data_IF_708990357355
#
_entry.id   IF_708990357355
#
_cell.length_a   1.000
_cell.length_b   1.000
_cell.length_c   1.000
_cell.angle_alpha   90.00
_cell.angle_beta   90.00
_cell.angle_gamma   90.00
#
_symmetry.space_group_name_H-M   'P 1'
#
loop_
_entity.id
_entity.type
_entity.pdbx_description
1 polymer ?
#
# COMPACT_ATOMS: atom_id res chain seq x y z
N UNK A 1 -27.72 -16.24 6.84
CA UNK A 1 -26.66 -16.84 6.73
C UNK A 1 -25.10 -16.23 7.56
N UNK A 2 -24.72 -17.04 8.46
CA UNK A 2 -23.81 -16.40 9.29
C UNK A 2 -22.94 -16.24 8.25
N UNK A 3 -22.37 -16.66 7.31
CA UNK A 3 -21.67 -16.41 5.86
C UNK A 3 -22.38 -15.08 5.45
N UNK A 4 -23.78 -14.49 5.04
CA UNK A 4 -23.84 -13.24 5.05
C UNK A 4 -23.58 -12.57 5.62
N UNK A 5 -23.54 -12.77 7.43
CA UNK A 5 -23.51 -11.94 8.03
C UNK A 5 -22.05 -11.53 7.82
N UNK A 6 -21.05 -12.14 7.95
CA UNK A 6 -19.54 -12.21 8.53
C UNK A 6 -19.12 -11.44 7.11
N UNK A 7 -19.42 -11.55 5.74
CA UNK A 7 -19.34 -10.30 4.43
C UNK A 7 -19.91 -9.18 5.05
N UNK A 8 -20.65 -8.79 5.52
CA UNK A 8 -21.11 -7.63 5.46
C UNK A 8 -20.66 -6.67 6.85
N UNK A 9 -19.96 -7.74 8.01
CA UNK A 9 -19.38 -7.55 8.88
C UNK A 9 -18.10 -7.08 8.46
N UNK A 10 -17.32 -7.75 7.25
CA UNK A 10 -16.20 -7.40 6.87
C UNK A 10 -16.31 -5.97 6.05
N UNK A 11 -17.37 -5.97 5.36
CA UNK A 11 -17.78 -4.68 4.31
C UNK A 11 -17.28 -3.44 4.85
N UNK A 12 -18.36 -3.51 6.50
CA UNK A 12 -19.02 -2.25 7.09
C UNK A 12 -17.14 -2.33 7.52
N UNK A 13 -16.15 -3.09 7.78
CA UNK A 13 -14.80 -2.25 8.30
C UNK A 13 -13.94 -1.84 7.20
N UNK A 14 -14.10 -2.48 6.20
CA UNK A 14 -13.48 -1.82 5.32
C UNK A 14 -13.62 -1.19 4.62
N UNK A 15 -15.18 -0.28 4.75
CA UNK A 15 -15.50 1.03 4.24
C UNK A 15 -15.01 2.00 5.58
N UNK A 16 -14.73 1.46 6.72
CA UNK A 16 -14.54 2.39 7.87
C UNK A 16 -13.07 2.74 8.12
N UNK A 17 -12.08 1.47 7.25
CA UNK A 17 -10.63 1.65 7.42
C UNK A 17 -10.20 2.32 6.49
N UNK A 18 -10.46 2.13 5.11
CA UNK A 18 -10.22 2.21 4.08
C UNK A 18 -9.63 4.00 3.66
N UNK A 19 -10.61 4.86 4.44
CA UNK A 19 -10.54 6.47 4.01
C UNK A 19 -9.05 6.28 4.94
N UNK A 20 -8.06 6.10 6.01
CA UNK A 20 -7.27 6.17 7.07
C UNK A 20 -6.31 5.52 6.09
N UNK A 21 -6.08 4.63 5.47
CA UNK A 21 -5.46 4.11 4.69
C UNK A 21 -4.88 4.54 3.08
N UNK A 22 -5.59 4.76 2.90
CA UNK A 22 -5.82 5.90 1.72
C UNK A 22 -5.18 6.95 2.20
N UNK A 23 -4.85 7.93 2.95
CA UNK A 23 -4.85 9.18 3.72
C UNK A 23 -3.64 9.02 4.29
N UNK A 24 -2.96 7.85 4.74
CA UNK A 24 -1.76 7.89 5.16
C UNK A 24 -0.66 7.54 4.03
N UNK A 25 -1.01 7.22 2.70
CA UNK A 25 -0.17 6.70 1.53
C UNK A 25 -0.28 7.64 1.17
N UNK A 26 -1.01 9.13 0.94
CA UNK A 26 -1.21 10.35 0.61
C UNK A 26 -0.16 11.16 1.31
N UNK A 27 -0.36 10.75 2.67
CA UNK A 27 0.44 11.77 3.89
C UNK A 27 2.17 11.18 3.40
N UNK A 28 2.43 9.89 3.30
CA UNK A 28 3.75 9.29 3.29
C UNK A 28 4.23 9.98 1.72
N UNK A 29 3.60 10.08 0.68
CA UNK A 29 3.98 10.64 -0.55
C UNK A 29 4.00 12.28 -0.59
N UNK A 30 3.36 12.70 0.16
CA UNK A 30 3.35 14.18 -0.02
C UNK A 30 4.24 14.71 0.77
N UNK A 31 4.58 14.07 2.23
CA UNK A 31 5.66 14.53 3.40
C UNK A 31 6.68 13.89 3.53
N UNK A 32 6.95 12.65 3.18
CA UNK A 32 8.35 12.14 3.46
C UNK A 32 9.03 11.24 2.07
N UNK A 33 8.16 11.07 1.19
CA UNK A 33 8.38 10.18 -0.34
C UNK A 33 9.86 11.67 -1.45
N UNK A 34 10.73 10.60 -1.11
CA UNK A 34 11.61 11.24 -2.48
C UNK A 34 10.87 11.11 -3.91
N UNK A 35 10.99 11.74 -5.32
CA UNK A 35 10.25 11.99 -6.09
C UNK A 35 10.49 10.25 -7.19
N UNK A 36 11.81 10.13 -6.77
CA UNK A 36 11.76 8.19 -7.82
C UNK A 36 11.51 7.54 -6.54
N UNK A 37 11.27 7.42 -5.52
CA UNK A 37 10.30 6.19 -4.72
C UNK A 37 8.69 6.68 -4.61
N UNK A 38 8.25 7.55 -4.82
CA UNK A 38 7.16 7.99 -5.49
C UNK A 38 6.48 7.18 -6.81
N UNK A 39 7.86 7.52 -7.48
CA UNK A 39 7.52 7.20 -8.86
C UNK A 39 7.42 5.49 -9.19
N UNK A 40 8.30 5.14 -8.31
CA UNK A 40 8.28 3.47 -8.16
C UNK A 40 7.35 2.89 -7.59
N UNK A 41 6.45 3.68 -6.34
CA UNK A 41 5.16 3.00 -5.89
C UNK A 41 4.04 3.20 -6.87
N UNK A 42 4.39 4.46 -7.65
CA UNK A 42 3.17 4.41 -8.62
C UNK A 42 3.08 3.29 -10.06
N UNK A 43 4.55 2.80 -10.36
CA UNK A 43 4.61 1.80 -11.63
C UNK A 43 4.19 0.89 -10.70
N UNK A 44 4.32 0.43 -9.69
CA UNK A 44 3.69 -1.05 -9.12
C UNK A 44 2.44 -0.56 -9.02
N UNK A 45 1.94 0.48 -8.46
CA UNK A 45 0.20 0.31 -8.89
C UNK A 45 -0.34 -0.02 -9.76
N UNK A 46 0.15 0.86 -10.94
CA UNK A 46 -0.20 0.57 -11.96
C UNK A 46 0.27 -1.11 -12.79
N UNK A 47 0.74 -1.46 -12.01
CA UNK A 47 1.22 -3.19 -12.44
C UNK A 47 -0.34 -3.62 -11.77
N UNK A 48 -0.54 -2.83 -10.71
CA UNK A 48 -1.27 -3.79 -9.70
C UNK A 48 -2.82 -3.97 -10.58
N UNK A 49 -2.93 -2.80 -11.31
CA UNK A 49 -3.90 -2.58 -12.00
C UNK A 49 -4.18 -3.19 -13.74
N UNK A 50 -2.70 -3.80 -14.03
CA UNK A 50 -2.97 -3.86 -15.36
C UNK A 50 -2.68 -5.66 -15.28
N UNK A 51 -2.80 -6.37 -14.10
CA UNK A 51 -2.52 -7.71 -13.91
C UNK A 51 -3.87 -8.35 -13.66
N UNK A 52 -4.04 -9.45 -14.03
CA UNK A 52 -4.78 -10.34 -14.29
C UNK A 52 -5.53 -10.36 -13.14
N UNK A 53 -6.78 -10.48 -12.26
CA UNK A 53 -7.22 -10.97 -11.08
C UNK A 53 -6.66 -12.25 -10.15
N UNK A 54 -6.12 -13.23 -11.13
CA UNK A 54 -5.93 -14.29 -10.48
C UNK A 54 -3.96 -14.43 -10.66
N UNK A 55 -3.47 -13.59 -11.35
CA UNK A 55 -1.91 -13.17 -11.03
C UNK A 55 -1.49 -11.79 -9.83
N UNK A 56 -2.97 -11.12 -9.18
CA UNK A 56 -2.47 -10.52 -8.58
C UNK A 56 -1.76 -11.02 -7.10
N UNK A 57 -0.36 -10.52 -6.36
CA UNK A 57 0.41 -10.94 -5.72
C UNK A 57 -0.56 -10.79 -4.22
N UNK A 58 -0.08 -11.87 -3.54
CA UNK A 58 -0.60 -11.93 -2.06
C UNK A 58 -0.13 -11.06 -1.29
N UNK A 59 -0.43 -10.97 0.22
CA UNK A 59 -0.39 -9.81 1.00
C UNK A 59 1.31 -9.67 1.04
N UNK A 60 2.30 -11.07 1.36
CA UNK A 60 3.54 -10.44 1.88
C UNK A 60 4.00 -10.12 0.23
N UNK A 61 3.73 -10.71 -1.19
CA UNK A 61 4.60 -10.82 -2.12
C UNK A 61 4.34 -8.65 -2.39
N UNK A 62 3.42 -8.31 -2.16
CA UNK A 62 2.64 -7.34 -2.07
C UNK A 62 3.83 -6.04 -1.13
N UNK A 63 3.39 -6.73 0.16
CA UNK A 63 4.59 -5.92 0.93
C UNK A 63 5.97 -5.93 0.60
N UNK A 64 6.47 -6.66 0.21
CA UNK A 64 8.12 -7.16 0.08
C UNK A 64 7.87 -5.83 -1.43
N UNK A 65 6.96 -5.83 -2.65
CA UNK A 65 7.65 -5.06 -3.76
C UNK A 65 7.32 -3.53 -2.92
N UNK A 66 6.30 -3.03 -2.29
CA UNK A 66 6.22 -1.83 -1.71
C UNK A 66 7.89 -1.66 -1.32
N UNK A 67 8.05 -2.51 0.01
CA UNK A 67 9.49 -2.22 0.49
C UNK A 67 10.45 -2.00 -0.56
N UNK A 68 10.64 -2.95 -1.54
CA UNK A 68 11.58 -2.44 -2.70
C UNK A 68 11.45 -1.55 -3.77
N UNK A 69 9.89 -1.08 -3.55
CA UNK A 69 9.90 0.16 -4.24
C UNK A 69 10.40 1.55 -3.36
N UNK A 70 10.28 1.73 -2.03
CA UNK A 70 10.78 2.67 -1.26
C UNK A 70 12.08 2.70 -1.34
N UNK A 71 12.66 1.49 -0.73
CA UNK A 71 14.14 1.28 -0.05
C UNK A 71 14.85 0.56 -1.02
N UNK A 72 14.41 0.55 -2.31
CA UNK A 72 15.22 0.10 -3.06
C UNK A 72 16.20 -1.34 -3.03
N UNK A 73 17.71 -0.70 -3.47
CA UNK A 73 19.04 -1.73 -2.92
C UNK A 73 19.07 -1.72 -1.68
N UNK A 74 18.51 -0.90 -0.37
CA UNK A 74 18.51 -1.10 1.04
C UNK A 74 17.20 -2.37 1.37
N UNK A 75 16.38 -3.01 0.43
CA UNK A 75 15.75 -3.43 0.72
C UNK A 75 16.12 -4.73 1.34
N UNK A 76 16.01 -4.66 2.58
CA UNK A 76 16.15 -6.28 3.50
C UNK A 76 14.99 -6.40 4.49
N UNK A 77 16.14 -7.67 5.79
CA UNK A 77 14.19 -7.68 6.27
C UNK A 77 14.21 -6.59 7.68
N UNK A 78 15.43 -5.92 7.99
CA UNK A 78 15.47 -4.64 8.56
C UNK A 78 14.42 -3.76 7.89
N UNK A 79 14.32 -2.80 6.67
CA UNK A 79 13.73 -1.89 6.14
C UNK A 79 12.10 -2.69 5.79
N UNK A 80 11.90 -3.74 5.95
CA UNK A 80 10.54 -4.75 6.01
C UNK A 80 10.01 -4.04 7.54
N UNK A 81 10.77 -4.76 8.51
CA UNK A 81 10.16 -4.17 10.12
C UNK A 81 9.88 -3.10 10.16
N UNK A 82 10.70 -2.21 9.60
CA UNK A 82 10.70 -0.74 9.86
C UNK A 82 9.49 -0.01 9.01
N UNK A 83 8.98 -0.63 7.76
CA UNK A 83 8.37 -0.30 6.83
C UNK A 83 6.64 -1.10 7.57
N UNK A 84 6.82 -2.07 7.98
CA UNK A 84 5.67 -2.68 8.65
C UNK A 84 5.38 -1.89 10.45
N UNK A 85 6.10 -1.28 10.76
CA UNK A 85 6.26 -0.63 12.08
C UNK A 85 5.39 0.77 11.35
N UNK A 86 6.19 1.10 10.73
CA UNK A 86 5.32 2.72 9.88
C UNK A 86 4.20 2.54 9.13
N UNK A 87 3.45 1.56 9.01
CA UNK A 87 2.32 1.55 8.10
C UNK A 87 0.68 0.48 9.21
N UNK A 88 1.29 -0.12 10.41
CA UNK A 88 0.46 -0.97 11.49
C UNK A 88 0.78 -0.36 12.85
N UNK A 89 1.78 0.79 13.07
CA UNK A 89 2.26 0.61 14.44
C UNK A 89 2.92 -0.41 15.50
N UNK A 90 2.95 -1.79 14.88
CA UNK A 90 4.21 -3.33 15.44
C UNK A 90 4.86 -3.56 14.45
N UNK A 91 6.05 -3.59 13.99
CA UNK A 91 7.30 -4.28 12.92
C UNK A 91 6.78 -5.78 12.71
N UNK A 92 6.37 -5.85 14.13
CA UNK A 92 5.81 -7.52 13.89
C UNK A 92 4.24 -7.75 13.16
N UNK A 93 3.72 -7.04 12.77
CA UNK A 93 2.25 -7.06 12.52
C UNK A 93 2.15 -6.59 10.48
N UNK A 94 2.08 -7.28 10.48
CA UNK A 94 1.83 -7.17 8.78
C UNK A 94 0.84 -6.91 8.21
N UNK A 95 0.64 -5.51 7.84
CA UNK A 95 -0.61 -4.71 7.03
C UNK A 95 -0.80 -6.71 5.37
N UNK A 96 -2.58 -6.03 5.78
CA UNK A 96 -2.95 -6.79 5.24
C UNK A 96 -3.03 -6.34 3.44
N UNK A 97 -3.54 -7.37 2.55
CA UNK A 97 -3.66 -7.29 1.04
C UNK A 97 -4.42 -5.52 0.59
N UNK A 98 -5.61 -5.63 1.54
CA UNK A 98 -6.46 -4.56 1.04
C UNK A 98 -5.76 -3.40 2.27
N UNK A 99 -5.70 -3.30 2.84
CA UNK A 99 -4.34 -2.40 3.61
C UNK A 99 -3.50 -2.13 2.65
N UNK A 100 -2.71 -2.32 2.05
CA UNK A 100 -1.57 -1.98 1.21
C UNK A 100 -1.84 -1.72 0.07
N UNK A 101 -2.91 -2.12 -0.50
CA UNK A 101 -3.45 -1.77 -2.02
C UNK A 101 -4.34 -0.27 -1.53
N UNK A 102 -4.97 -0.13 -0.64
CA UNK A 102 -5.39 1.46 -0.16
C UNK A 102 -4.14 2.21 0.19
N UNK A 103 -3.40 1.45 0.83
CA UNK A 103 -1.91 2.59 1.22
C UNK A 103 -1.31 3.57 -0.16
N UNK A 104 -0.94 2.49 -1.42
CA UNK A 104 -1.05 2.38 -2.67
C UNK A 104 -1.29 3.42 -3.38
N UNK A 105 -2.93 3.56 -3.28
CA UNK A 105 -3.86 4.21 -3.65
C UNK A 105 -3.73 5.63 -3.41
N UNK A 106 -3.45 5.94 -1.86
CA UNK A 106 -3.25 6.96 -1.81
C UNK A 106 -1.67 7.59 -2.17
N UNK A 107 -0.75 7.01 -2.43
CA UNK A 107 0.32 7.38 -2.78
C UNK A 107 0.35 7.62 -4.35
N UNK A 108 0.02 6.86 -5.16
CA UNK A 108 -0.70 7.15 -6.14
C UNK A 108 -1.68 8.56 -6.94
N UNK A 109 -2.16 8.30 -5.94
CA UNK A 109 -3.45 9.80 -6.47
C UNK A 109 -2.42 11.14 -6.09
N UNK A 110 -1.63 11.14 -5.69
CA UNK A 110 -0.32 12.33 -5.13
C UNK A 110 0.59 12.48 -6.18
N UNK A 111 1.25 10.99 -6.85
CA UNK A 111 1.82 11.09 -8.01
C UNK A 111 1.21 11.48 -9.42
N UNK A 112 -0.38 11.03 -9.53
CA UNK A 112 -1.00 11.95 -10.40
C UNK A 112 -1.27 13.60 -10.16
N UNK A 113 -1.53 13.94 -8.97
CA UNK A 113 -1.73 15.17 -8.93
C UNK A 113 -0.10 16.08 -9.25
N UNK A 114 1.00 15.18 -9.41
CA UNK A 114 2.26 15.95 -8.94
C UNK A 114 3.17 15.76 -10.54
N UNK A 115 3.00 14.69 -11.15
CA UNK A 115 3.76 13.68 -12.39
C UNK A 115 3.40 14.72 -13.48
N UNK A 116 2.27 15.50 -13.68
CA UNK A 116 1.89 16.40 -15.13
C UNK A 116 2.50 17.63 -15.25
N UNK A 117 3.37 17.93 -13.66
CA UNK A 117 3.40 19.45 -13.64
C UNK A 117 5.36 19.58 -13.04
N UNK A 118 5.74 18.64 -13.76
CA UNK A 118 7.32 18.65 -13.65
C UNK A 118 8.06 18.25 -14.56
#
# INVERSE_FOLDING_TARGET
MVVERLRASKQKIDEEQRPEWIEDGRKWAAETAEYDELKRVAELAERLDAEQPTARPDAGALFRALCEAIYQEDADSYSQEELAEQLTGDARRWPSHDQLCWYIEGAQQVWDEVSDKI
#
